data_IF_345142592464
#
_entry.id   IF_345142592464
#
_cell.length_a   1.000
_cell.length_b   1.000
_cell.length_c   1.000
_cell.angle_alpha   90.00
_cell.angle_beta   90.00
_cell.angle_gamma   90.00
#
_symmetry.space_group_name_H-M   'P 1'
#
loop_
_entity.id
_entity.type
_entity.pdbx_description
1 polymer ?
#
# COMPACT_ATOMS: atom_id res chain seq x y z
N UNK A 1 10.48 -12.43 5.40
CA UNK A 1 10.24 -11.72 4.29
C UNK A 1 9.05 -10.86 5.00
N UNK A 2 9.31 -9.35 5.03
CA UNK A 2 8.17 -8.86 5.81
C UNK A 2 7.27 -8.13 4.74
N UNK A 3 6.25 -7.73 5.09
CA UNK A 3 5.33 -6.88 3.85
C UNK A 3 6.56 -5.62 2.91
N UNK A 4 6.60 -4.79 3.94
CA UNK A 4 7.91 -3.64 3.69
C UNK A 4 8.37 -4.19 2.81
N UNK A 5 9.25 -5.25 2.66
CA UNK A 5 10.26 -5.69 1.73
C UNK A 5 10.03 -6.20 0.42
N UNK A 6 8.64 -6.98 0.87
CA UNK A 6 7.67 -7.32 -0.72
C UNK A 6 7.35 -6.18 -1.15
N UNK A 7 6.80 -4.96 -0.56
CA UNK A 7 6.80 -3.59 -1.13
C UNK A 7 7.41 -3.17 -2.43
N UNK A 8 9.05 -3.06 -1.53
CA UNK A 8 11.05 -2.72 -2.14
C UNK A 8 10.81 -3.62 -3.15
N UNK A 9 10.96 -4.84 -3.01
CA UNK A 9 10.96 -5.98 -4.26
C UNK A 9 10.17 -5.73 -5.32
N UNK A 10 8.87 -5.50 -5.39
CA UNK A 10 7.99 -4.82 -6.27
C UNK A 10 8.04 -3.88 -6.75
N UNK A 11 8.24 -2.34 -6.09
CA UNK A 11 8.50 -1.82 -6.54
C UNK A 11 10.11 -1.46 -7.40
N UNK A 12 11.27 -1.78 -7.27
CA UNK A 12 12.49 -2.08 -8.02
C UNK A 12 11.93 -3.12 -9.39
N UNK A 13 11.46 -4.40 -8.93
CA UNK A 13 11.43 -4.82 -10.33
C UNK A 13 10.19 -4.28 -11.25
N UNK A 14 8.52 -3.59 -11.02
CA UNK A 14 7.69 -3.01 -12.05
C UNK A 14 7.11 -1.84 -10.71
N UNK A 15 8.16 -0.75 -10.72
CA UNK A 15 7.59 0.48 -10.30
C UNK A 15 6.03 1.24 -10.43
N UNK A 16 5.67 1.03 -12.15
CA UNK A 16 4.03 1.30 -11.93
C UNK A 16 2.89 0.21 -11.51
N UNK A 17 3.42 -1.00 -10.65
CA UNK A 17 2.73 -1.77 -9.97
C UNK A 17 2.36 -1.10 -8.50
N UNK A 18 0.72 -0.67 -8.80
CA UNK A 18 0.31 -0.25 -7.43
C UNK A 18 0.34 -1.22 -6.07
N UNK A 19 0.68 -1.34 -5.23
CA UNK A 19 0.60 -2.00 -4.17
C UNK A 19 -0.13 -1.28 -2.75
N UNK A 20 -0.87 -1.74 -2.22
CA UNK A 20 -1.44 -1.27 -1.00
C UNK A 20 -1.21 -2.05 0.44
N UNK A 21 -0.58 -1.91 1.10
CA UNK A 21 -0.35 -2.17 2.08
C UNK A 21 -1.59 -2.61 3.46
N UNK A 22 -1.88 -4.01 4.01
CA UNK A 22 -3.25 -4.26 4.75
C UNK A 22 -1.86 -4.69 6.28
N UNK A 23 -2.40 -4.47 7.31
CA UNK A 23 -1.74 -5.15 8.29
C UNK A 23 -2.82 -4.90 9.35
N UNK A 24 -2.33 -6.20 10.38
CA UNK A 24 -3.49 -6.10 11.98
C UNK A 24 -2.47 -4.94 12.81
N UNK A 25 -1.08 -4.86 12.82
CA UNK A 25 -0.16 -4.34 14.05
C UNK A 25 0.52 -3.15 13.06
N UNK A 26 -0.07 -2.55 12.37
CA UNK A 26 0.51 -1.01 11.98
C UNK A 26 0.86 -0.21 12.85
N UNK A 27 1.91 0.64 12.68
CA UNK A 27 2.11 1.76 13.63
C UNK A 27 1.95 2.85 12.84
N UNK A 28 1.95 4.13 12.99
CA UNK A 28 2.17 5.49 12.05
C UNK A 28 3.67 5.06 11.18
N UNK A 29 4.93 4.80 12.21
CA UNK A 29 6.05 4.76 11.56
C UNK A 29 6.39 3.81 10.20
N UNK A 30 5.03 2.21 10.34
CA UNK A 30 5.30 1.41 9.34
C UNK A 30 4.42 2.00 8.06
N UNK A 31 3.66 2.64 8.74
CA UNK A 31 2.51 3.22 7.47
C UNK A 31 3.29 4.49 6.87
N UNK A 32 4.57 5.44 7.92
CA UNK A 32 4.95 6.47 7.26
C UNK A 32 5.75 5.52 5.61
N UNK A 33 6.63 4.38 6.53
CA UNK A 33 7.43 4.05 5.82
C UNK A 33 7.46 3.37 4.67
N UNK A 34 6.16 2.70 4.15
CA UNK A 34 5.33 2.40 3.33
C UNK A 34 4.86 3.32 2.34
N UNK A 35 4.48 4.16 3.00
CA UNK A 35 4.02 5.47 1.61
C UNK A 35 5.49 6.08 1.01
N UNK A 36 6.24 6.05 1.62
CA UNK A 36 7.42 6.70 1.66
C UNK A 36 8.52 5.68 0.54
N UNK A 37 7.92 4.59 0.71
CA UNK A 37 8.58 3.23 -0.48
C UNK A 37 7.59 3.15 -1.54
N UNK A 38 6.51 3.97 -1.96
CA UNK A 38 5.87 3.91 -2.99
C UNK A 38 4.36 3.50 -2.86
N UNK A 39 4.10 2.83 -1.80
CA UNK A 39 2.65 2.08 -1.46
C UNK A 39 1.60 3.08 -1.97
N UNK A 40 0.90 2.76 -2.88
CA UNK A 40 -0.29 3.38 -3.17
C UNK A 40 -1.73 3.98 -1.64
N UNK A 41 -1.41 2.82 -0.85
CA UNK A 41 -2.34 2.93 0.14
C UNK A 41 -1.82 2.02 1.30
N UNK A 42 -2.17 2.49 2.65
CA UNK A 42 -1.88 1.61 4.15
C UNK A 42 -3.21 1.26 4.61
N UNK A 43 -3.72 0.10 5.02
CA UNK A 43 -4.77 0.45 5.53
C UNK A 43 -4.66 -1.08 6.74
N UNK A 44 -5.01 -0.57 8.06
CA UNK A 44 -5.28 -1.38 9.54
C UNK A 44 -6.70 -2.50 9.58
N UNK A 45 -6.09 -3.34 9.50
CA UNK A 45 -7.20 -4.29 9.75
C UNK A 45 -7.91 -4.18 11.63
N UNK A 46 -9.35 -4.15 11.33
CA UNK A 46 -10.35 -4.91 10.61
C UNK A 46 -10.73 -3.45 9.74
N UNK A 47 -10.97 -3.98 8.37
CA UNK A 47 -11.41 -2.23 7.30
C UNK A 47 -12.88 -3.63 6.78
N UNK A 48 -13.93 -2.50 6.50
CA UNK A 48 -14.66 -2.60 5.59
C UNK A 48 -14.00 -2.88 4.08
N UNK A 49 -15.25 -3.79 3.46
CA UNK A 49 -15.01 -4.00 1.91
C UNK A 49 -15.36 -2.32 1.47
N UNK A 50 -15.60 -1.34 1.69
CA UNK A 50 -16.12 0.14 1.68
C UNK A 50 -14.60 0.36 1.34
N UNK A 51 -13.78 0.61 2.21
CA UNK A 51 -12.85 1.28 2.67
C UNK A 51 -11.86 0.53 1.41
N UNK A 52 -11.46 -1.18 1.65
CA UNK A 52 -10.73 -1.79 0.43
C UNK A 52 -10.71 -1.59 -0.64
N UNK A 53 -12.00 -0.88 -1.60
CA UNK A 53 -12.72 -0.40 -2.47
C UNK A 53 -12.04 0.80 -2.61
N UNK A 54 -12.28 1.77 -1.82
CA UNK A 54 -11.54 3.47 -1.94
C UNK A 54 -10.08 3.44 -2.13
N UNK A 55 -9.71 2.84 -0.98
CA UNK A 55 -8.25 2.33 -1.46
C UNK A 55 -7.44 1.76 -2.66
N UNK A 56 -8.23 0.86 -3.58
CA UNK A 56 -8.07 -0.03 -4.59
C UNK A 56 -8.74 1.33 -6.09
N UNK A 57 -9.71 1.72 -5.62
CA UNK A 57 -10.14 2.86 -6.64
C UNK A 57 -8.96 4.22 -6.51
N UNK A 58 -8.73 4.67 -5.24
CA UNK A 58 -7.71 5.48 -5.17
C UNK A 58 -6.13 5.00 -5.91
N UNK A 59 -5.46 4.19 -5.57
CA UNK A 59 -4.61 3.23 -6.03
C UNK A 59 -5.01 3.76 -7.96
N UNK A 60 -5.77 3.38 -7.91
CA UNK A 60 -6.06 3.40 -9.67
C UNK A 60 -6.12 4.80 -10.36
N UNK A 61 -6.73 5.80 -9.63
CA UNK A 61 -6.82 7.25 -10.30
C UNK A 61 -4.90 7.62 -10.34
N UNK A 62 -4.41 7.88 -9.30
CA UNK A 62 -2.91 7.90 -9.53
C UNK A 62 -1.98 7.57 -9.81
N UNK A 63 -2.51 6.97 -11.38
CA UNK A 63 -1.23 6.84 -12.88
C UNK A 63 -1.86 6.91 -13.56
N UNK A 64 -3.06 7.82 -14.04
CA UNK A 64 -3.04 8.44 -15.52
C UNK A 64 -2.48 9.60 -15.70
N UNK A 65 -1.03 9.56 -14.65
CA UNK A 65 0.33 10.64 -15.42
C UNK A 65 1.10 9.72 -16.23
#
# INVERSE_FOLDING_TARGET
MDGIEVLEKIKTRRPQTRVIIFTGYGSITTAVEAMRKGAADYLNKPFSPHELKAGVKKGLENGRD
#
